data_IF_525985261505
#
_entry.id   IF_525985261505
#
_cell.length_a   1.000
_cell.length_b   1.000
_cell.length_c   1.000
_cell.angle_alpha   90.00
_cell.angle_beta   90.00
_cell.angle_gamma   90.00
#
_symmetry.space_group_name_H-M   'P 1'
#
loop_
_entity.id
_entity.type
_entity.pdbx_description
1 polymer ?
#
# COMPACT_ATOMS: atom_id res chain seq x y z
N UNK A 1 13.35 7.50 -16.77
CA UNK A 1 12.60 6.53 -16.35
C UNK A 1 11.18 7.21 -16.09
N UNK A 2 9.72 6.70 -16.54
CA UNK A 2 8.82 7.56 -16.67
C UNK A 2 8.17 6.84 -15.09
N UNK A 3 7.48 7.80 -13.92
CA UNK A 3 7.11 7.19 -12.45
C UNK A 3 6.26 6.09 -12.92
N UNK A 4 5.42 5.52 -14.18
CA UNK A 4 4.69 4.64 -14.13
C UNK A 4 5.64 3.46 -14.30
N UNK A 5 6.76 3.08 -14.52
CA UNK A 5 6.98 2.17 -14.94
C UNK A 5 8.26 1.69 -13.09
N UNK A 6 7.77 2.14 -12.45
CA UNK A 6 8.47 1.96 -11.11
C UNK A 6 7.81 1.15 -10.18
N UNK A 7 6.56 0.80 -10.65
CA UNK A 7 5.57 -0.34 -9.87
C UNK A 7 6.24 -1.74 -10.49
N UNK A 8 6.20 -2.12 -11.57
CA UNK A 8 6.41 -2.54 -12.76
C UNK A 8 8.20 -3.27 -12.08
N UNK A 9 8.64 -2.20 -12.14
CA UNK A 9 10.39 -2.90 -11.79
C UNK A 9 10.39 -3.12 -10.41
N UNK A 10 9.78 -2.25 -9.12
CA UNK A 10 9.19 -2.99 -8.30
C UNK A 10 8.92 -4.45 -7.84
N UNK A 11 8.03 -4.60 -8.36
CA UNK A 11 7.06 -6.11 -8.86
C UNK A 11 8.42 -7.13 -9.27
N UNK A 12 8.93 -6.99 -10.45
CA UNK A 12 10.08 -7.42 -10.98
C UNK A 12 10.97 -8.15 -10.46
N UNK A 13 11.64 -6.91 -9.32
CA UNK A 13 12.64 -7.21 -8.16
C UNK A 13 11.50 -7.91 -7.20
N UNK A 14 11.06 -8.60 -6.73
CA UNK A 14 10.40 -9.13 -5.57
C UNK A 14 9.25 -8.28 -4.63
N UNK A 15 9.08 -6.87 -5.03
CA UNK A 15 8.29 -6.33 -4.04
C UNK A 15 6.95 -6.97 -4.26
N UNK A 16 5.95 -6.49 -2.69
CA UNK A 16 4.88 -7.12 -2.57
C UNK A 16 4.31 -5.56 -2.98
N UNK A 17 3.33 -5.18 -4.35
CA UNK A 17 2.38 -3.99 -4.48
C UNK A 17 1.58 -4.41 -3.68
N UNK A 18 0.98 -2.91 -3.14
CA UNK A 18 0.31 -2.21 -2.34
C UNK A 18 -0.10 -1.27 -3.18
N UNK A 19 -1.56 -1.39 -3.98
CA UNK A 19 -1.87 0.02 -4.00
C UNK A 19 -3.00 0.47 -3.61
N UNK A 20 -3.15 1.82 -3.64
CA UNK A 20 -4.19 2.48 -2.46
C UNK A 20 -4.61 3.53 -3.38
N UNK A 21 -6.34 3.76 -3.86
CA UNK A 21 -6.82 4.11 -4.64
C UNK A 21 -8.65 4.07 -5.10
N UNK A 22 -8.93 5.29 -5.17
CA UNK A 22 -10.45 5.74 -5.39
C UNK A 22 -10.92 4.42 -6.17
N UNK A 23 -10.59 4.31 -7.50
CA UNK A 23 -10.82 2.76 -8.64
C UNK A 23 -9.86 2.17 -8.49
N UNK A 24 -10.08 1.00 -9.87
CA UNK A 24 -9.17 0.32 -10.08
C UNK A 24 -8.40 1.21 -11.44
N UNK A 25 -7.33 0.94 -11.69
CA UNK A 25 -6.14 1.25 -12.68
C UNK A 25 -5.83 0.06 -13.25
N UNK A 26 -4.78 0.47 -13.83
CA UNK A 26 -4.59 -0.68 -14.98
C UNK A 26 -3.26 -1.53 -14.34
N UNK A 27 -3.06 -1.30 -13.46
CA UNK A 27 -2.10 -2.14 -12.12
C UNK A 27 -2.55 -2.90 -11.21
N UNK A 28 -3.97 -2.78 -10.77
CA UNK A 28 -4.84 -3.35 -9.73
C UNK A 28 -5.02 -4.91 -10.60
N UNK A 29 -5.23 -4.98 -11.79
CA UNK A 29 -5.15 -6.37 -12.39
C UNK A 29 -4.29 -7.27 -12.24
N UNK A 30 -3.09 -6.70 -12.60
CA UNK A 30 -1.63 -6.93 -13.38
C UNK A 30 -0.40 -7.29 -12.15
N UNK A 31 -0.50 -6.12 -11.17
CA UNK A 31 0.57 -6.67 -10.77
C UNK A 31 0.33 -6.33 -9.05
N UNK A 32 -0.76 -5.79 -8.73
CA UNK A 32 -0.99 -5.10 -7.54
C UNK A 32 -1.14 -7.24 -6.93
N UNK A 33 -0.53 -6.66 -5.79
CA UNK A 33 -1.04 -7.48 -4.30
C UNK A 33 -1.76 -7.45 -3.60
N UNK A 34 -2.26 -6.23 -3.16
CA UNK A 34 -3.09 -5.73 -2.49
C UNK A 34 -3.98 -4.57 -2.59
N UNK A 35 -4.82 -4.53 -3.00
CA UNK A 35 -5.46 -3.40 -3.40
C UNK A 35 -6.82 -2.60 -2.07
N UNK A 36 -6.37 -1.35 -1.46
CA UNK A 36 -6.65 -0.88 -0.73
C UNK A 36 -7.97 0.21 -1.38
N UNK A 37 -9.27 0.06 -1.60
CA UNK A 37 -10.28 1.06 -2.54
C UNK A 37 -10.37 2.36 -1.16
N UNK A 38 -9.75 3.49 -1.59
CA UNK A 38 -9.89 4.72 -0.45
C UNK A 38 -9.16 5.54 -1.24
N UNK A 39 -9.88 7.15 -0.48
CA UNK A 39 -8.76 8.28 -0.56
C UNK A 39 -7.80 7.94 0.09
N UNK A 40 -6.22 8.57 -0.48
CA UNK A 40 -5.35 7.62 0.11
C UNK A 40 -4.93 8.85 1.49
N UNK A 41 -5.26 10.36 2.03
CA UNK A 41 -5.30 10.46 2.89
C UNK A 41 -5.91 9.61 4.31
N UNK A 42 -6.94 9.31 3.59
CA UNK A 42 -7.91 8.21 4.75
C UNK A 42 -7.64 6.78 5.08
N UNK A 43 -6.97 5.99 4.25
CA UNK A 43 -6.70 4.82 4.10
C UNK A 43 -5.17 4.73 4.84
N UNK A 44 -4.21 5.53 4.34
CA UNK A 44 -2.72 5.94 5.18
C UNK A 44 -3.00 6.45 6.67
N UNK A 45 -4.16 6.91 7.31
CA UNK A 45 -4.50 7.44 8.45
C UNK A 45 -4.74 6.16 9.28
N UNK A 46 -5.62 5.24 8.51
CA UNK A 46 -5.86 3.66 9.08
C UNK A 46 -4.83 2.73 9.44
N UNK A 47 -3.95 3.00 8.29
CA UNK A 47 -2.50 2.19 8.49
C UNK A 47 -1.98 2.33 9.41
N UNK A 48 -1.60 4.07 9.99
CA UNK A 48 -1.06 4.09 10.70
C UNK A 48 -1.78 3.89 11.97
N UNK A 49 -2.83 4.45 12.23
CA UNK A 49 -3.50 4.06 13.31
C UNK A 49 -3.34 2.11 13.49
N UNK A 50 -3.48 1.68 12.71
CA UNK A 50 -3.01 0.01 13.20
C UNK A 50 -2.20 -0.46 13.43
N UNK A 51 -0.50 0.35 12.87
CA UNK A 51 0.72 0.15 12.95
C UNK A 51 0.87 0.07 14.22
N UNK A 52 0.14 1.32 14.92
CA UNK A 52 0.50 2.20 16.28
C UNK A 52 -0.19 0.66 17.68
N UNK A 53 -1.61 0.53 17.04
CA UNK A 53 -2.52 0.13 17.68
C UNK A 53 -1.44 -1.70 18.16
N UNK A 54 -1.01 -2.35 17.19
CA UNK A 54 -0.53 -3.88 16.74
C UNK A 54 1.19 -3.10 17.60
N UNK A 55 1.94 -1.93 17.59
CA UNK A 55 3.09 -2.05 18.49
C UNK A 55 3.12 -1.33 19.95
N UNK A 56 1.75 -1.21 20.04
CA UNK A 56 1.22 -1.13 21.77
C UNK A 56 1.17 -2.01 22.44
N UNK A 57 1.52 -3.24 22.06
CA UNK A 57 1.44 -4.73 23.57
C UNK A 57 2.52 -4.45 23.67
N UNK A 58 4.22 -3.74 23.71
CA UNK A 58 5.14 -3.85 23.85
C UNK A 58 5.76 -2.86 24.80
N UNK A 59 5.28 -1.73 25.00
CA UNK A 59 5.32 -0.34 25.81
C UNK A 59 4.74 -0.32 27.01
N UNK A 60 4.91 -1.04 28.18
CA UNK A 60 4.98 -0.71 29.44
C UNK A 60 5.58 0.38 29.80
N UNK A 61 5.02 1.67 29.91
CA UNK A 61 5.54 2.58 30.95
C UNK A 61 5.46 2.28 32.38
#
# INVERSE_FOLDING_TARGET
MPASTLPFQAKSNGAKIVEINTVPSAYTHEITDIFLQGKASVVMQRLLQQLKAGNGNNLSE
#
